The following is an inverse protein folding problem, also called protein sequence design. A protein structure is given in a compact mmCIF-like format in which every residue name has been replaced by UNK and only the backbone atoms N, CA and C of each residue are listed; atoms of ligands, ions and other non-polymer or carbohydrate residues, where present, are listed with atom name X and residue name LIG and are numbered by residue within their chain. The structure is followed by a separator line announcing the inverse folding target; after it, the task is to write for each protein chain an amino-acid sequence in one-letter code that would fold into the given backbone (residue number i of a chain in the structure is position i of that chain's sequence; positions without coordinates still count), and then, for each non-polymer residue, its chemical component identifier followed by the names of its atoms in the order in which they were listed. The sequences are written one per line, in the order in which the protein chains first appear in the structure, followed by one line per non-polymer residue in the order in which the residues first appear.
data_IF_329963876202
#
_entry.id   IF_329963876202
#
_cell.length_a   1.000
_cell.length_b   1.000
_cell.length_c   1.000
_cell.angle_alpha   90.00
_cell.angle_beta   90.00
_cell.angle_gamma   90.00
#
_symmetry.space_group_name_H-M   'P 1'
#
loop_
_entity.id
_entity.type
_entity.pdbx_description
1 polymer ?
#
# COMPACT_ATOMS: atom_id res chain seq x y z
N UNK A 1 -26.51 26.66 9.43
CA UNK A 1 -25.58 25.71 8.47
C UNK A 1 -26.22 25.74 7.06
N UNK A 2 -25.17 25.97 5.87
CA UNK A 2 -26.04 25.45 4.32
C UNK A 2 -26.64 24.30 4.55
N UNK A 3 -27.21 23.77 3.84
CA UNK A 3 -27.87 22.43 3.11
C UNK A 3 -26.92 21.84 1.81
N UNK A 4 -27.09 20.58 1.89
CA UNK A 4 -26.04 19.67 0.97
C UNK A 4 -26.22 20.34 -0.18
N UNK A 5 -25.15 20.34 -1.41
CA UNK A 5 -25.38 20.91 -2.79
C UNK A 5 -26.15 19.69 -3.45
N UNK A 6 -27.24 19.65 -4.01
CA UNK A 6 -27.65 18.04 -5.13
C UNK A 6 -28.06 18.65 -5.95
N UNK A 7 -27.16 18.36 -7.09
CA UNK A 7 -27.23 18.14 -8.27
C UNK A 7 -28.16 17.02 -9.34
N UNK A 8 -28.88 16.41 -9.11
CA UNK A 8 -29.31 15.29 -9.82
C UNK A 8 -30.54 15.69 -11.15
N UNK A 9 -30.56 16.53 -11.58
CA UNK A 9 -31.19 17.16 -12.70
C UNK A 9 -31.18 17.30 -13.88
N UNK A 10 -29.86 16.26 -14.12
CA UNK A 10 -29.71 15.90 -15.42
C UNK A 10 -28.54 14.88 -15.28
N UNK A 11 -28.76 13.77 -15.88
CA UNK A 11 -27.78 12.54 -16.04
C UNK A 11 -26.68 12.99 -16.98
N UNK A 12 -25.16 12.45 -17.04
CA UNK A 12 -24.46 12.55 -17.91
C UNK A 12 -25.43 11.82 -18.88
N UNK A 13 -24.15 12.01 -20.15
CA UNK A 13 -24.77 11.46 -21.70
C UNK A 13 -24.94 10.29 -21.85
N UNK A 14 -25.88 9.38 -22.12
CA UNK A 14 -26.16 7.59 -22.00
C UNK A 14 -26.58 7.27 -20.89
N UNK A 15 -26.69 8.20 -19.40
CA UNK A 15 -26.95 7.63 -18.00
C UNK A 15 -28.79 7.96 -18.26
N UNK A 16 -29.44 7.14 -17.20
CA UNK A 16 -30.81 7.35 -16.41
C UNK A 16 -30.49 7.83 -15.07
N UNK A 17 -30.80 8.48 -14.15
CA UNK A 17 -30.78 8.58 -12.95
C UNK A 17 -31.67 7.52 -12.04
N UNK A 18 -31.20 6.98 -11.51
CA UNK A 18 -32.12 5.77 -10.63
C UNK A 18 -32.93 6.47 -9.86
N UNK A 19 -34.37 6.36 -9.99
CA UNK A 19 -35.00 6.45 -9.01
C UNK A 19 -34.69 6.56 -7.60
N UNK A 20 -34.11 6.20 -6.80
CA UNK A 20 -34.07 5.68 -5.62
C UNK A 20 -33.15 6.72 -5.30
N UNK A 21 -31.97 7.42 -6.53
CA UNK A 21 -30.77 8.28 -6.25
C UNK A 21 -31.65 9.85 -6.24
N UNK A 22 -32.62 9.98 -7.34
CA UNK A 22 -33.25 10.71 -7.05
C UNK A 22 -34.12 11.17 -5.27
N UNK A 23 -35.16 10.06 -5.37
CA UNK A 23 -35.74 9.75 -3.93
C UNK A 23 -34.42 10.54 -2.71
N UNK A 24 -33.64 10.20 -2.96
CA UNK A 24 -32.59 10.49 -1.50
C UNK A 24 -32.09 11.69 -2.04
N UNK A 25 -31.80 12.51 -3.32
CA UNK A 25 -31.14 13.11 -3.54
C UNK A 25 -32.04 14.33 -2.79
N UNK A 26 -33.31 14.70 -3.26
CA UNK A 26 -34.50 15.23 -2.41
C UNK A 26 -34.70 15.72 -0.96
N UNK A 27 -34.33 13.75 -0.97
CA UNK A 27 -34.19 14.03 0.85
C UNK A 27 -33.20 14.69 1.54
N UNK A 28 -31.97 14.39 1.01
CA UNK A 28 -30.97 14.71 1.44
C UNK A 28 -30.63 16.74 0.93
N UNK A 29 -30.97 17.45 0.36
CA UNK A 29 -31.21 18.23 0.04
C UNK A 29 -31.81 19.08 0.77
N UNK A 30 -32.52 18.92 1.83
CA UNK A 30 -33.38 19.33 3.31
C UNK A 30 -32.45 18.80 4.85
N UNK A 31 -31.22 18.35 4.57
CA UNK A 31 -30.54 18.27 5.49
C UNK A 31 -29.35 19.23 5.59
N UNK A 32 -28.97 19.83 6.60
CA UNK A 32 -27.83 20.67 6.85
C UNK A 32 -26.47 19.85 6.36
N UNK A 33 -25.59 20.34 6.04
CA UNK A 33 -24.11 20.41 5.25
C UNK A 33 -23.20 19.67 6.64
N UNK A 34 -22.95 18.30 6.73
CA UNK A 34 -21.66 18.10 7.42
C UNK A 34 -23.01 17.36 8.69
N UNK A 35 -23.80 16.67 8.35
CA UNK A 35 -25.16 16.01 9.29
C UNK A 35 -24.90 14.62 8.50
N UNK A 36 -24.33 13.74 7.61
CA UNK A 36 -24.10 12.84 6.87
C UNK A 36 -23.29 12.26 6.50
N UNK A 37 -22.21 13.10 7.23
CA UNK A 37 -20.72 12.89 6.85
C UNK A 37 -19.77 14.61 5.85
N UNK A 38 -18.75 14.29 5.35
CA UNK A 38 -18.52 15.57 4.48
C UNK A 38 -18.19 15.09 3.32
N UNK A 39 -18.86 15.93 2.54
CA UNK A 39 -18.77 16.09 0.90
C UNK A 39 -19.55 17.01 0.36
N UNK A 40 -18.66 17.31 -0.74
CA UNK A 40 -18.82 18.49 -1.30
C UNK A 40 -20.43 19.31 -2.31
N UNK A 41 -20.73 17.49 -2.93
CA UNK A 41 -22.35 18.16 -3.95
C UNK A 41 -22.33 16.01 -3.65
N UNK A 42 -23.98 15.70 -3.72
CA UNK A 42 -24.53 15.05 -4.34
C UNK A 42 -25.02 15.35 -5.87
N UNK A 43 -24.09 15.17 -6.90
CA UNK A 43 -24.21 15.39 -8.10
C UNK A 43 -23.83 14.53 -9.21
N UNK A 44 -24.99 14.54 -10.29
CA UNK A 44 -24.51 13.43 -11.44
C UNK A 44 -23.73 13.84 -12.74
N UNK A 45 -22.32 13.12 -12.51
CA UNK A 45 -21.49 14.17 -13.17
C UNK A 45 -20.61 12.61 -14.01
N UNK A 46 -19.97 13.35 -14.92
CA UNK A 46 -18.97 12.19 -15.89
C UNK A 46 -17.68 11.81 -15.25
N UNK A 47 -17.15 10.95 -14.51
CA UNK A 47 -15.95 10.41 -13.95
C UNK A 47 -14.82 11.52 -14.81
N UNK A 48 -14.09 11.98 -14.10
CA UNK A 48 -13.04 12.85 -14.87
C UNK A 48 -11.85 12.44 -15.76
N UNK A 49 -11.96 12.07 -16.87
CA UNK A 49 -11.02 11.85 -18.00
C UNK A 49 -9.40 11.30 -17.30
N UNK A 50 -9.12 12.84 -16.52
CA UNK A 50 -7.85 13.04 -16.06
C UNK A 50 -7.41 11.82 -15.06
N UNK A 51 -8.53 11.10 -14.01
CA UNK A 51 -8.68 10.14 -13.36
C UNK A 51 -7.62 9.02 -13.90
N UNK A 52 -8.40 8.63 -14.83
CA UNK A 52 -7.34 7.51 -15.80
C UNK A 52 -7.65 7.58 -16.76
N UNK A 53 -6.96 7.75 -17.58
CA UNK A 53 -7.09 8.10 -19.69
C UNK A 53 -7.63 7.14 -20.39
N UNK A 54 -6.79 5.71 -19.57
CA UNK A 54 -7.24 4.61 -20.42
C UNK A 54 -8.56 3.75 -20.02
N UNK A 55 -9.14 4.35 -18.91
CA UNK A 55 -9.94 3.60 -18.66
C UNK A 55 -11.36 4.98 -18.88
N UNK A 56 -10.92 5.80 -18.96
CA UNK A 56 -12.12 7.30 -19.34
C UNK A 56 -13.01 6.71 -19.81
N UNK A 57 -13.24 6.03 -21.06
CA UNK A 57 -14.06 5.66 -22.00
C UNK A 57 -15.24 4.69 -21.44
N UNK A 58 -14.41 3.68 -20.79
CA UNK A 58 -15.23 2.71 -20.50
C UNK A 58 -16.45 3.04 -18.99
N UNK A 59 -15.47 4.19 -17.63
CA UNK A 59 -16.03 4.92 -16.91
C UNK A 59 -17.39 5.86 -17.69
N UNK A 60 -17.22 6.62 -18.40
CA UNK A 60 -17.94 7.28 -19.19
C UNK A 60 -19.18 6.39 -20.16
N UNK A 61 -19.12 5.52 -20.13
CA UNK A 61 -20.27 4.77 -21.20
C UNK A 61 -20.79 4.01 -19.82
N UNK A 62 -20.52 3.26 -18.39
CA UNK A 62 -21.53 3.04 -18.01
C UNK A 62 -21.35 2.99 -16.15
N UNK A 63 -20.61 4.15 -16.36
CA UNK A 63 -20.44 4.98 -15.00
C UNK A 63 -21.05 6.40 -15.06
N UNK A 64 -20.97 7.12 -13.79
CA UNK A 64 -20.93 8.19 -13.28
C UNK A 64 -20.77 8.46 -11.66
N UNK A 65 -20.31 9.84 -11.45
CA UNK A 65 -20.08 10.22 -10.32
C UNK A 65 -21.28 11.17 -9.73
N UNK A 66 -21.77 10.00 -8.38
CA UNK A 66 -22.76 11.03 -7.85
C UNK A 66 -22.51 11.55 -6.78
N UNK A 67 -21.50 11.39 -6.18
CA UNK A 67 -20.55 12.42 -4.86
C UNK A 67 -19.39 12.47 -5.05
N UNK A 68 -19.07 13.83 -4.26
CA UNK A 68 -17.55 14.01 -4.35
C UNK A 68 -17.68 14.58 -2.89
N UNK A 69 -16.21 14.22 -2.35
CA UNK A 69 -15.20 14.30 -1.38
C UNK A 69 -14.13 15.39 -1.41
N UNK A 70 -13.87 15.95 -0.10
CA UNK A 70 -13.29 17.12 -0.04
C UNK A 70 -11.64 16.93 -0.44
N UNK A 71 -11.11 15.64 -0.62
CA UNK A 71 -9.73 15.09 -0.98
C UNK A 71 -9.91 15.24 -2.47
N UNK A 72 -10.90 15.61 -3.18
CA UNK A 72 -11.09 15.03 -4.75
C UNK A 72 -11.21 13.58 -5.11
N UNK A 73 -11.78 12.77 -3.87
CA UNK A 73 -12.14 11.76 -4.36
C UNK A 73 -13.97 11.32 -5.09
N UNK A 74 -14.17 10.52 -5.53
CA UNK A 74 -15.42 10.54 -6.09
C UNK A 74 -16.42 8.82 -5.78
N UNK A 75 -17.70 9.46 -5.10
CA UNK A 75 -18.14 7.70 -5.65
C UNK A 75 -19.25 7.92 -6.64
N UNK A 76 -18.90 6.82 -7.40
CA UNK A 76 -19.48 6.50 -9.12
C UNK A 76 -20.45 5.28 -8.41
N UNK A 77 -21.69 5.64 -9.42
CA UNK A 77 -22.96 4.66 -9.34
C UNK A 77 -22.28 3.96 -10.86
N UNK A 78 -22.10 2.52 -10.58
CA UNK A 78 -21.80 1.98 -11.61
C UNK A 78 -22.64 0.74 -12.35
N UNK A 79 -23.05 0.65 -13.43
CA UNK A 79 -24.05 -0.16 -14.20
C UNK A 79 -22.79 -1.49 -14.61
N UNK A 80 -22.77 -2.47 -13.73
CA UNK A 80 -22.41 -4.20 -13.98
C UNK A 80 -23.26 -4.70 -15.06
N UNK A 81 -23.96 -4.12 -15.90
CA UNK A 81 -24.96 -5.04 -17.00
C UNK A 81 -25.83 -6.15 -16.09
N UNK A 82 -26.26 -6.34 -17.53
CA UNK A 82 -26.86 -8.28 -17.10
C UNK A 82 -27.50 -8.50 -15.41
N UNK A 83 -28.75 -7.52 -15.99
CA UNK A 83 -29.93 -7.49 -14.64
C UNK A 83 -29.68 -7.27 -13.46
N UNK A 84 -27.74 -6.58 -13.49
CA UNK A 84 -27.28 -6.79 -12.04
C UNK A 84 -27.81 -5.27 -11.41
N UNK A 85 -27.96 -5.32 -9.96
CA UNK A 85 -27.96 -3.81 -8.90
C UNK A 85 -26.74 -3.21 -9.66
N UNK A 86 -27.45 -1.50 -9.46
CA UNK A 86 -25.93 -0.26 -9.68
C UNK A 86 -25.52 -0.37 -8.45
N UNK A 87 -24.23 -0.83 -8.70
CA UNK A 87 -22.98 -1.06 -7.58
C UNK A 87 -22.12 0.60 -7.65
N UNK A 88 -22.03 0.91 -6.09
CA UNK A 88 -21.36 1.92 -5.70
C UNK A 88 -19.80 1.47 -5.89
N UNK A 89 -19.14 2.66 -6.46
CA UNK A 89 -17.91 2.29 -6.19
C UNK A 89 -16.92 3.83 -5.97
N UNK A 90 -15.88 3.79 -5.35
CA UNK A 90 -14.58 4.77 -4.91
C UNK A 90 -13.84 4.67 -6.22
N UNK A 91 -13.97 6.20 -6.45
CA UNK A 91 -12.87 6.71 -7.62
C UNK A 91 -11.94 7.65 -6.36
N UNK A 92 -10.62 7.09 -6.16
CA UNK A 92 -9.95 8.05 -5.18
C UNK A 92 -9.34 9.09 -6.32
N UNK A 93 -9.14 10.23 -5.25
CA UNK A 93 -7.69 11.38 -5.74
C UNK A 93 -6.60 10.73 -6.40
N UNK A 94 -6.09 9.82 -5.39
CA UNK A 94 -4.67 9.00 -5.82
C UNK A 94 -4.59 7.57 -6.57
N UNK A 95 -5.53 7.60 -7.64
CA UNK A 95 -5.96 6.60 -8.26
C UNK A 95 -6.24 5.31 -7.69
N UNK A 96 -7.05 5.35 -6.42
CA UNK A 96 -8.10 4.13 -5.53
C UNK A 96 -9.33 3.94 -6.28
N UNK A 97 -9.30 2.55 -7.04
CA UNK A 97 -10.54 1.98 -7.03
C UNK A 97 -10.97 1.20 -6.02
N UNK A 98 -12.15 0.94 -5.53
CA UNK A 98 -12.75 -0.57 -5.01
C UNK A 98 -14.36 -0.24 -5.00
N UNK A 99 -14.63 -1.56 -4.97
CA UNK A 99 -16.44 -1.54 -4.86
C UNK A 99 -16.71 -1.36 -3.31
N UNK A 100 -17.50 -0.07 -3.30
CA UNK A 100 -18.19 0.57 -1.70
C UNK A 100 -19.79 -0.71 -1.32
N UNK A 101 -19.99 -0.67 -2.18
CA UNK A 101 -21.65 -1.37 -1.94
C UNK A 101 -21.66 -2.27 -3.00
N UNK A 102 -22.06 -3.27 -3.39
CA UNK A 102 -22.84 -4.20 -4.08
C UNK A 102 -24.04 -3.47 -5.23
N UNK A 103 -24.61 -2.60 -4.02
CA UNK A 103 -26.09 -2.20 -4.67
C UNK A 103 -26.62 -0.45 -3.86
N UNK A 104 -26.75 0.24 -4.51
CA UNK A 104 -27.87 2.01 -4.25
C UNK A 104 -28.29 1.69 -2.89
N UNK A 105 -28.84 0.51 -2.65
CA UNK A 105 -29.32 0.19 -1.58
C UNK A 105 -28.42 -0.15 0.00
N UNK A 106 -27.85 -1.21 -0.75
CA UNK A 106 -26.80 -1.58 0.27
C UNK A 106 -26.01 -0.15 0.66
N UNK A 107 -25.38 0.38 -0.35
CA UNK A 107 -24.46 1.55 0.45
C UNK A 107 -25.42 2.53 1.30
N UNK A 108 -26.31 2.75 0.90
CA UNK A 108 -27.31 3.82 1.28
C UNK A 108 -28.39 3.45 2.99
N UNK A 109 -27.81 2.14 2.65
CA UNK A 109 -27.82 1.28 4.40
C UNK A 109 -26.81 1.32 5.83
N UNK A 110 -25.27 1.02 4.44
CA UNK A 110 -24.25 1.29 4.97
C UNK A 110 -23.80 2.54 5.68
N UNK A 111 -24.09 3.59 4.79
CA UNK A 111 -23.69 5.28 5.23
C UNK A 111 -24.75 5.42 6.43
N UNK A 112 -26.23 5.24 6.22
CA UNK A 112 -26.73 5.24 7.90
C UNK A 112 -26.48 4.65 8.96
N UNK A 113 -25.57 3.19 8.96
CA UNK A 113 -24.79 3.04 10.27
C UNK A 113 -23.59 3.49 10.24
N UNK A 114 -22.57 4.44 9.21
CA UNK A 114 -21.32 4.95 9.40
C UNK A 114 -20.35 3.33 9.17
N UNK A 115 -20.36 2.71 8.27
CA UNK A 115 -19.73 1.34 8.25
C UNK A 115 -19.55 1.40 6.06
N UNK A 116 -19.58 2.65 5.89
CA UNK A 116 -19.26 2.43 4.67
C UNK A 116 -17.43 2.10 3.51
N UNK A 117 -16.58 2.45 5.00
CA UNK A 117 -14.98 2.47 5.04
C UNK A 117 -14.85 3.39 4.60
N UNK A 118 -15.50 5.08 4.37
CA UNK A 118 -15.17 6.00 3.18
C UNK A 118 -15.06 6.79 4.84
N UNK A 119 -13.89 7.39 4.84
CA UNK A 119 -13.56 8.44 6.19
C UNK A 119 -14.07 9.52 6.43
N UNK A 120 -14.32 10.14 5.08
CA UNK A 120 -15.40 11.58 5.17
C UNK A 120 -16.97 11.29 4.90
N UNK A 121 -17.70 9.89 4.68
CA UNK A 121 -18.94 9.83 5.34
C UNK A 121 -18.90 9.10 6.39
N UNK A 122 -17.97 8.40 6.91
CA UNK A 122 -17.89 7.58 8.38
C UNK A 122 -17.63 8.57 9.56
N UNK A 123 -17.02 9.68 9.39
CA UNK A 123 -16.36 10.78 10.53
C UNK A 123 -18.07 10.67 11.17
N UNK A 124 -17.47 10.48 12.73
CA UNK A 124 -18.18 10.83 13.61
C UNK A 124 -18.69 11.98 14.32
N UNK A 125 -18.01 12.91 13.67
CA UNK A 125 -18.46 14.55 13.75
C UNK A 125 -19.85 14.62 12.91
N UNK A 126 -19.33 14.73 11.63
CA UNK A 126 -20.54 14.12 10.57
C UNK A 126 -21.55 13.30 10.72
N UNK A 127 -22.00 12.36 12.00
CA UNK A 127 -22.84 11.35 12.23
C UNK A 127 -24.53 12.10 12.85
N UNK A 128 -24.77 12.92 12.85
CA UNK A 128 -25.70 13.08 13.71
C UNK A 128 -26.65 13.42 12.93
N UNK A 129 -27.31 12.95 11.32
CA UNK A 129 -27.97 13.12 10.14
C UNK A 129 -28.39 11.21 10.28
N UNK A 130 -27.55 10.70 10.51
CA UNK A 130 -27.66 8.83 10.28
C UNK A 130 -28.49 8.56 10.37
N UNK A 131 -29.47 8.57 11.73
CA UNK A 131 -30.36 8.49 12.40
C UNK A 131 -31.96 8.35 11.65
N UNK A 132 -31.49 9.79 11.17
CA UNK A 132 -32.80 10.59 10.28
C UNK A 132 -33.08 9.42 8.65
N UNK A 133 -31.36 9.79 8.34
CA UNK A 133 -31.06 8.67 6.78
C UNK A 133 -32.31 7.11 7.12
N UNK A 134 -31.28 6.44 8.21
CA UNK A 134 -32.42 5.22 8.23
C UNK A 134 -33.39 5.27 8.53
N UNK A 135 -34.37 6.07 9.40
CA UNK A 135 -35.80 6.00 9.56
C UNK A 135 -36.41 6.21 8.02
N UNK A 136 -35.58 7.29 7.37
CA UNK A 136 -35.96 7.25 5.74
C UNK A 136 -35.90 6.29 5.14
N UNK A 137 -34.96 5.62 5.03
CA UNK A 137 -34.95 4.34 4.17
C UNK A 137 -35.91 3.42 4.73
N UNK A 138 -36.17 3.42 5.86
CA UNK A 138 -37.06 2.24 6.51
C UNK A 138 -38.93 3.08 6.22
N UNK A 139 -38.89 4.16 6.03
CA UNK A 139 -40.14 4.35 5.65
C UNK A 139 -40.64 4.36 4.47
N UNK A 140 -39.36 4.61 3.17
CA UNK A 140 -39.40 4.12 1.84
C UNK A 140 -39.14 3.27 1.58
N UNK A 141 -39.16 2.12 2.69
CA UNK A 141 -39.01 0.43 2.76
C UNK A 141 -37.78 0.11 1.13
N UNK A 142 -37.04 0.99 1.47
CA UNK A 142 -35.72 0.27 0.89
C UNK A 142 -34.87 -0.87 1.19
N UNK A 143 -34.93 -1.61 0.70
CA UNK A 143 -33.96 -2.64 1.09
C UNK A 143 -33.37 -3.29 0.10
N UNK A 144 -31.79 -3.98 0.70
CA UNK A 144 -30.84 -3.82 -0.09
C UNK A 144 -31.18 -5.48 -1.10
N UNK A 145 -31.03 -5.62 -2.64
CA UNK A 145 -30.91 -6.75 -2.94
C UNK A 145 -30.12 -7.54 -2.89
N UNK A 146 -30.58 -9.10 -3.05
CA UNK A 146 -29.18 -10.47 -3.22
C UNK A 146 -28.74 -9.66 -4.17
N UNK A 147 -27.65 -9.13 -3.95
CA UNK A 147 -26.51 -9.00 -5.62
C UNK A 147 -25.37 -10.01 -5.16
N UNK A 148 -24.85 -10.41 -6.32
CA UNK A 148 -23.54 -11.12 -6.44
C UNK A 148 -22.64 -10.03 -6.18
N UNK A 149 -21.06 -10.45 -5.47
CA UNK A 149 -20.71 -9.68 -5.44
C UNK A 149 -19.93 -8.76 -6.89
N UNK A 150 -19.88 -7.35 -6.38
CA UNK A 150 -19.20 -6.75 -7.76
C UNK A 150 -18.09 -6.28 -7.08
N UNK A 151 -16.98 -6.41 -8.24
CA UNK A 151 -15.45 -6.27 -8.38
C UNK A 151 -15.25 -4.87 -9.50
N UNK A 152 -15.49 -3.57 -8.38
CA UNK A 152 -14.79 -2.41 -9.79
C UNK A 152 -13.56 -2.45 -9.58
N UNK A 153 -12.71 -3.10 -9.13
CA UNK A 153 -11.12 -2.55 -10.00
C UNK A 153 -11.42 -3.69 -11.17
N UNK A 154 -11.92 -4.89 -10.80
CA UNK A 154 -12.31 -6.44 -11.87
C UNK A 154 -12.81 -5.55 -12.95
N UNK A 155 -13.71 -4.70 -12.93
CA UNK A 155 -14.54 -4.43 -13.76
C UNK A 155 -13.97 -3.32 -14.44
N UNK A 156 -12.89 -2.34 -14.22
CA UNK A 156 -11.98 -1.36 -14.47
C UNK A 156 -11.39 -2.05 -15.94
N UNK A 157 -10.83 -3.15 -15.59
CA UNK A 157 -9.70 -3.83 -16.42
C UNK A 157 -10.50 -4.53 -17.53
N UNK A 158 -11.85 -5.30 -17.45
CA UNK A 158 -12.52 -5.40 -18.41
C UNK A 158 -11.93 -7.07 -19.11
N UNK A 159 -11.89 -7.03 -20.24
CA UNK A 159 -11.69 -8.30 -20.77
C UNK A 159 -10.39 -8.39 -21.33
N UNK A 160 -9.76 -7.23 -20.77
CA UNK A 160 -7.61 -7.30 -20.87
C UNK A 160 -7.80 -8.94 -20.48
N UNK A 161 -7.12 -9.59 -21.21
CA UNK A 161 -6.22 -10.60 -21.30
C UNK A 161 -5.37 -10.89 -20.12
N UNK A 162 -5.37 -11.31 -18.79
CA UNK A 162 -4.35 -11.21 -17.70
C UNK A 162 -2.80 -11.18 -18.80
N UNK A 163 -1.56 -10.41 -18.39
CA UNK A 163 -0.59 -11.02 -19.38
C UNK A 163 -0.35 -12.58 -18.83
N UNK A 164 -0.22 -13.19 -19.97
CA UNK A 164 0.27 -14.80 -19.69
C UNK A 164 0.71 -14.95 -18.43
N UNK A 165 0.28 -15.90 -17.76
CA UNK A 165 0.40 -15.86 -16.59
C UNK A 165 1.98 -16.36 -16.30
N UNK A 166 2.71 -15.79 -15.90
CA UNK A 166 4.54 -16.72 -15.56
C UNK A 166 4.60 -17.51 -14.89
N UNK A 167 5.24 -18.18 -15.41
CA UNK A 167 5.39 -19.70 -14.66
C UNK A 167 5.28 -19.92 -13.79
N UNK A 168 4.56 -20.78 -12.77
CA UNK A 168 4.41 -21.13 -11.65
C UNK A 168 5.63 -20.50 -10.79
N UNK A 169 5.90 -19.21 -9.89
CA UNK A 169 6.76 -19.05 -9.16
C UNK A 169 7.51 -20.84 -8.43
N UNK A 170 8.83 -20.88 -8.72
CA UNK A 170 9.32 -21.63 -7.66
C UNK A 170 8.56 -20.98 -6.21
N UNK A 171 7.72 -21.82 -5.62
CA UNK A 171 7.65 -21.72 -4.18
C UNK A 171 8.39 -21.67 -3.46
N UNK A 172 8.81 -20.81 -2.77
CA UNK A 172 9.84 -20.08 -1.41
C UNK A 172 9.87 -21.72 -0.85
N UNK A 173 10.76 -22.20 -0.67
CA UNK A 173 11.34 -23.34 0.28
C UNK A 173 11.72 -23.04 1.67
N UNK A 174 10.65 -23.12 2.52
CA UNK A 174 11.00 -22.79 4.23
C UNK A 174 12.04 -24.13 4.41
N UNK A 175 13.45 -23.57 4.79
CA UNK A 175 14.31 -24.72 5.58
C UNK A 175 14.79 -23.64 6.81
N UNK A 176 14.47 -24.73 7.80
CA UNK A 176 14.48 -23.67 9.22
C UNK A 176 15.51 -24.14 9.85
N UNK A 177 16.30 -23.10 9.90
CA UNK A 177 17.33 -22.53 10.75
C UNK A 177 17.49 -23.16 11.99
N UNK A 178 18.83 -23.32 13.22
CA UNK A 178 18.91 -23.72 14.07
C UNK A 178 18.02 -22.75 15.15
N UNK A 179 18.03 -21.06 14.88
CA UNK A 179 17.44 -19.91 15.12
C UNK A 179 15.87 -20.63 15.71
N UNK A 180 15.23 -20.84 14.36
CA UNK A 180 13.64 -21.62 14.18
C UNK A 180 13.25 -22.52 15.16
N UNK A 181 14.51 -23.77 15.40
CA UNK A 181 14.26 -24.54 16.34
C UNK A 181 14.12 -24.91 17.67
N UNK A 182 14.70 -23.44 17.86
CA UNK A 182 14.83 -23.36 19.12
C UNK A 182 13.40 -22.35 19.71
N UNK A 183 12.53 -22.11 19.01
CA UNK A 183 11.49 -21.09 19.13
C UNK A 183 10.55 -21.86 19.73
N UNK A 184 9.29 -21.55 20.14
CA UNK A 184 8.19 -22.52 20.75
C UNK A 184 6.99 -22.89 19.51
N UNK A 185 6.68 -23.89 19.73
CA UNK A 185 5.89 -24.61 19.27
C UNK A 185 4.88 -23.53 18.31
N UNK A 186 4.43 -22.46 19.20
CA UNK A 186 2.97 -21.25 18.43
C UNK A 186 3.99 -20.49 17.55
N UNK A 187 4.83 -19.98 17.82
CA UNK A 187 5.86 -19.19 16.99
C UNK A 187 6.29 -19.71 15.44
N UNK A 188 7.16 -21.05 15.92
CA UNK A 188 7.17 -21.56 14.79
C UNK A 188 6.43 -22.32 13.97
N UNK A 189 4.98 -22.88 14.25
CA UNK A 189 3.75 -22.43 13.22
C UNK A 189 4.05 -21.33 12.37
N UNK A 190 3.91 -20.06 13.20
CA UNK A 190 3.62 -18.73 12.66
C UNK A 190 4.54 -18.51 11.72
N UNK A 191 6.12 -18.56 12.38
CA UNK A 191 6.97 -18.69 11.34
C UNK A 191 6.81 -18.69 9.90
N UNK A 192 6.53 -20.74 10.06
CA UNK A 192 6.15 -21.40 8.34
C UNK A 192 5.45 -20.96 7.75
N UNK A 193 4.07 -20.02 8.15
CA UNK A 193 3.17 -19.55 6.86
C UNK A 193 4.08 -17.95 6.41
N UNK A 194 5.10 -17.52 7.03
CA UNK A 194 5.49 -16.21 6.59
C UNK A 194 5.54 -16.53 4.77
N UNK A 195 5.58 -15.68 4.07
CA UNK A 195 5.36 -15.97 2.76
C UNK A 195 4.45 -16.75 1.84
N UNK A 196 3.89 -17.54 2.39
CA UNK A 196 2.58 -18.31 2.09
C UNK A 196 1.75 -17.34 1.45
N UNK A 197 0.74 -17.93 0.49
CA UNK A 197 -0.15 -17.03 0.17
C UNK A 197 -1.47 -16.97 1.04
N UNK A 198 -2.73 -16.52 1.21
CA UNK A 198 -3.63 -16.56 1.81
C UNK A 198 -4.86 -17.92 1.45
N UNK A 199 -4.33 -18.12 0.34
CA UNK A 199 -5.09 -19.33 -0.11
C UNK A 199 -4.27 -20.55 -0.10
N UNK A 200 -3.32 -20.40 0.46
CA UNK A 200 -2.32 -22.07 1.14
C UNK A 200 -3.55 -22.58 2.06
N UNK A 201 -3.73 -23.74 1.84
CA UNK A 201 -4.45 -25.10 2.92
C UNK A 201 -3.76 -24.84 4.28
N UNK A 202 -2.40 -24.50 4.67
CA UNK A 202 -2.01 -24.50 5.99
C UNK A 202 -2.23 -22.81 6.51
N UNK A 203 -2.17 -21.92 5.93
CA UNK A 203 -2.64 -20.47 5.95
C UNK A 203 -3.99 -20.64 6.91
N UNK A 204 -4.91 -21.27 5.97
CA UNK A 204 -6.32 -21.43 6.18
C UNK A 204 -6.83 -21.92 7.22
N UNK A 205 -5.86 -23.07 7.49
CA UNK A 205 -6.19 -24.11 8.72
C UNK A 205 -5.32 -23.09 10.09
N UNK A 206 -4.58 -22.44 9.72
CA UNK A 206 -4.18 -21.60 10.63
C UNK A 206 -5.27 -20.92 11.43
N UNK A 207 -5.47 -19.72 10.12
CA UNK A 207 -6.37 -18.46 10.47
C UNK A 207 -7.68 -18.93 10.98
N UNK A 208 -8.38 -19.53 10.42
CA UNK A 208 -9.48 -20.31 10.76
C UNK A 208 -9.91 -21.34 11.62
N UNK A 209 -8.77 -21.98 11.92
CA UNK A 209 -9.44 -23.38 12.95
C UNK A 209 -8.33 -23.25 14.11
N UNK A 210 -7.20 -22.26 14.55
CA UNK A 210 -6.44 -22.13 15.23
C UNK A 210 -6.76 -21.14 15.78
N UNK A 211 -7.23 -19.95 15.03
CA UNK A 211 -7.50 -18.00 15.85
C UNK A 211 -8.75 -18.26 15.64
N UNK A 212 -9.59 -18.66 14.92
CA UNK A 212 -10.97 -18.42 14.60
C UNK A 212 -11.05 -17.36 14.13
N UNK A 213 -10.64 -16.97 13.29
CA UNK A 213 -10.81 -15.82 11.90
C UNK A 213 -10.76 -16.23 10.65
N UNK A 214 -11.59 -15.28 9.47
CA UNK A 214 -11.84 -15.06 8.30
C UNK A 214 -10.19 -15.14 7.90
N UNK A 215 -9.77 -15.52 6.84
CA UNK A 215 -8.46 -15.05 5.79
C UNK A 215 -9.07 -13.92 5.03
N UNK A 216 -8.44 -13.49 4.83
CA UNK A 216 -8.65 -12.01 3.70
C UNK A 216 -8.65 -12.90 2.42
N UNK A 217 -9.82 -12.84 1.40
CA UNK A 217 -9.87 -13.63 0.03
C UNK A 217 -8.96 -12.67 -0.96
N UNK A 218 -8.71 -11.97 -0.15
CA UNK A 218 -8.12 -10.52 -1.19
C UNK A 218 -7.31 -9.19 -0.66
N UNK A 219 -6.34 -9.10 -1.47
CA UNK A 219 -6.00 -7.03 -1.46
C UNK A 219 -5.89 -6.80 -2.77
N UNK A 220 -6.10 -5.25 -2.70
CA UNK A 220 -6.06 -4.45 -4.16
C UNK A 220 -5.41 -3.15 -4.08
N UNK A 221 -4.67 -2.57 -5.25
CA UNK A 221 -3.99 -1.71 -5.30
C UNK A 221 -3.97 -0.82 -4.30
N UNK A 222 -4.73 -0.84 -3.99
CA UNK A 222 -5.45 0.82 -2.85
C UNK A 222 -5.50 0.17 -1.26
N UNK A 223 -5.59 -1.22 -1.18
CA UNK A 223 -5.32 -2.08 0.02
C UNK A 223 -4.25 -2.54 -0.37
N UNK A 224 -3.06 -2.44 0.28
CA UNK A 224 -1.74 -3.06 -0.18
C UNK A 224 -1.61 -4.56 0.94
N UNK A 225 -2.20 -3.94 2.22
CA UNK A 225 -2.84 -5.05 3.13
C UNK A 225 -3.83 -4.91 3.91
N UNK A 226 -3.73 -6.11 4.55
CA UNK A 226 -4.81 -6.45 5.81
C UNK A 226 -4.60 -7.28 6.33
N UNK A 227 -5.14 -6.66 8.03
CA UNK A 227 -4.34 -6.92 9.02
C UNK A 227 -5.83 -8.40 9.78
N UNK A 228 -5.39 -9.26 10.00
CA UNK A 228 -6.35 -10.20 10.88
C UNK A 228 -5.63 -10.22 12.41
N UNK A 229 -6.39 -9.63 13.01
CA UNK A 229 -6.13 -9.08 14.65
C UNK A 229 -6.74 -10.72 15.82
N UNK A 230 -5.68 -11.25 15.59
CA UNK A 230 -6.22 -12.32 16.50
C UNK A 230 -5.62 -12.17 18.51
N UNK A 231 -6.10 -11.07 19.17
CA UNK A 231 -5.91 -10.67 20.10
C UNK A 231 -5.96 -11.60 21.20
N UNK A 232 -6.81 -12.93 21.51
CA UNK A 232 -6.72 -13.76 22.67
C UNK A 232 -5.52 -14.76 22.53
N UNK A 233 -5.27 -14.72 20.96
CA UNK A 233 -3.96 -15.37 20.73
C UNK A 233 -2.77 -14.70 20.61
N UNK A 234 -2.40 -13.55 20.95
CA UNK A 234 -1.23 -13.10 20.99
C UNK A 234 -0.99 -12.46 19.86
N UNK A 235 -1.40 -12.85 18.70
CA UNK A 235 -1.07 -12.40 17.18
C UNK A 235 -1.80 -11.68 16.45
N UNK A 236 -1.13 -10.86 15.47
CA UNK A 236 -1.72 -9.45 14.56
C UNK A 236 -1.26 -10.32 13.47
N UNK A 237 -1.81 -11.02 12.64
CA UNK A 237 -0.99 -10.97 10.94
C UNK A 237 -1.45 -10.17 10.12
N UNK A 238 -0.17 -9.58 9.04
CA UNK A 238 -0.52 -8.66 7.76
C UNK A 238 -0.05 -9.39 6.81
N UNK A 239 -1.59 -9.35 6.11
CA UNK A 239 -1.38 -10.02 4.94
C UNK A 239 -1.07 -8.99 3.34
N UNK A 240 -0.20 -9.01 2.68
CA UNK A 240 0.36 -7.99 1.71
C UNK A 240 0.44 -9.16 0.18
N UNK A 241 -0.02 -8.31 -0.56
CA UNK A 241 0.66 -8.76 -1.65
C UNK A 241 2.07 -8.36 -2.60
N UNK A 242 2.23 -6.87 -2.06
CA UNK A 242 3.38 -6.53 -2.28
C UNK A 242 4.70 -6.52 -1.62
N UNK A 243 5.16 -7.99 -1.61
CA UNK A 243 6.72 -7.99 -0.63
C UNK A 243 7.66 -7.89 -1.50
N UNK A 244 8.07 -6.47 -0.87
CA UNK A 244 9.47 -6.15 -1.87
C UNK A 244 10.62 -6.92 -1.44
N UNK A 245 10.49 -7.74 -2.12
CA UNK A 245 11.30 -9.19 -2.04
C UNK A 245 11.66 -10.06 -3.12
N UNK A 246 12.62 -10.39 -4.45
CA UNK A 246 13.02 -11.13 -5.53
C UNK A 246 12.21 -12.33 -5.07
N UNK A 247 12.45 -13.27 -3.99
CA UNK A 247 12.40 -14.57 -4.03
C UNK A 247 10.27 -14.57 -4.20
N UNK A 248 10.08 -13.62 -3.79
CA UNK A 248 8.15 -13.14 -3.61
C UNK A 248 8.06 -12.33 -5.03
N UNK A 249 7.28 -13.72 -6.15
CA UNK A 249 7.10 -12.80 -7.26
C UNK A 249 6.25 -11.97 -7.32
N UNK A 250 5.67 -10.96 -7.85
CA UNK A 250 4.64 -9.91 -7.96
C UNK A 250 3.38 -11.39 -8.20
N UNK A 251 2.33 -11.06 -7.30
CA UNK A 251 1.28 -11.98 -7.26
C UNK A 251 0.45 -11.51 -9.02
N UNK A 252 0.24 -12.65 -9.89
CA UNK A 252 -0.29 -11.85 -11.49
C UNK A 252 -1.87 -11.55 -10.64
N UNK A 253 -1.83 -10.12 -10.71
CA UNK A 253 -3.81 -9.49 -10.62
C UNK A 253 -4.20 -10.36 -11.71
N UNK A 254 -5.18 -10.90 -10.41
CA UNK A 254 -6.60 -11.68 -11.47
C UNK A 254 -7.35 -10.78 -12.01
N UNK A 255 -8.37 -10.98 -12.73
CA UNK A 255 -9.81 -10.11 -12.84
C UNK A 255 -9.66 -9.34 -11.63
N UNK A 256 -9.89 -9.88 -10.01
CA UNK A 256 -10.75 -8.90 -8.92
C UNK A 256 -9.68 -8.16 -8.40
N UNK A 257 -8.82 -9.14 -7.85
CA UNK A 257 -7.51 -8.76 -6.68
C UNK A 257 -6.32 -9.96 -6.57
N UNK A 258 -5.55 -9.35 -5.69
CA UNK A 258 -4.43 -9.91 -5.65
C UNK A 258 -4.68 -11.09 -4.16
N UNK A 259 -3.96 -12.33 -4.41
CA UNK A 259 -4.41 -12.96 -3.61
C UNK A 259 -2.95 -12.93 -2.62
N UNK A 260 -3.07 -12.28 -1.16
CA UNK A 260 -1.57 -11.56 -0.76
C UNK A 260 -1.28 -12.79 -0.21
N UNK A 261 0.33 -12.48 0.13
CA UNK A 261 1.18 -13.45 0.96
C UNK A 261 1.04 -13.05 2.60
N UNK A 262 1.12 -13.93 3.55
CA UNK A 262 1.30 -13.36 4.81
C UNK A 262 2.64 -13.05 5.11
N UNK A 263 2.84 -11.97 5.00
CA UNK A 263 4.12 -10.76 4.93
C UNK A 263 4.70 -10.68 6.53
N UNK A 264 4.19 -10.44 7.18
CA UNK A 264 4.24 -10.02 8.58
C UNK A 264 3.28 -10.68 9.68
N UNK A 265 3.95 -10.59 10.99
CA UNK A 265 2.94 -11.08 12.19
C UNK A 265 4.24 -10.32 13.63
N UNK A 266 2.81 -9.39 14.02
CA UNK A 266 3.09 -8.95 15.72
C UNK A 266 3.03 -10.19 16.70
N UNK A 267 4.09 -10.39 17.27
CA UNK A 267 3.65 -11.61 18.76
C UNK A 267 3.85 -10.58 19.99
N UNK A 268 2.40 -11.28 20.37
CA UNK A 268 2.19 -10.64 22.11
C UNK A 268 2.57 -11.51 22.98
N UNK A 269 2.62 -10.99 24.14
CA UNK A 269 3.09 -12.04 26.28
C UNK A 269 1.27 -13.08 25.42
N UNK A 270 0.45 -12.81 24.93
CA UNK A 270 -0.67 -14.04 24.73
C UNK A 270 -0.76 -15.10 23.54
N UNK A 271 0.34 -14.91 23.59
CA UNK A 271 0.99 -16.28 22.56
C UNK A 271 1.15 -17.21 23.52
N UNK A 272 1.37 -17.31 24.56
CA UNK A 272 1.96 -17.63 25.59
C UNK A 272 2.98 -18.56 26.10
N UNK A 273 4.32 -18.10 25.29
CA UNK A 273 5.41 -19.21 25.02
C UNK A 273 6.69 -17.81 25.30
N UNK A 274 7.81 -17.76 25.20
CA UNK A 274 8.68 -17.01 25.80
C UNK A 274 9.73 -17.33 24.36
N UNK A 275 9.87 -16.05 23.71
CA UNK A 275 10.98 -16.31 22.19
C UNK A 275 12.23 -16.33 22.58
N UNK A 276 12.64 -17.45 22.03
CA UNK A 276 13.88 -17.19 21.89
C UNK A 276 14.82 -17.29 23.72
N UNK A 277 13.75 -17.74 24.81
CA UNK A 277 13.90 -17.55 26.04
C UNK A 277 14.05 -16.00 27.01
N UNK A 278 13.25 -15.16 26.12
CA UNK A 278 13.34 -13.70 26.61
C UNK A 278 11.90 -13.79 26.91
N UNK A 279 11.60 -13.37 28.28
CA UNK A 279 10.17 -13.42 28.57
C UNK A 279 10.00 -11.96 28.64
N UNK A 280 8.72 -12.18 28.30
CA UNK A 280 7.75 -10.45 27.73
C UNK A 280 7.37 -9.94 29.19
N UNK A 281 7.99 -9.50 30.37
CA UNK A 281 7.80 -9.37 31.22
C UNK A 281 9.48 -8.42 31.31
N UNK A 282 10.40 -8.71 30.51
CA UNK A 282 11.58 -8.02 30.47
C UNK A 282 11.67 -6.31 30.73
N UNK A 283 12.36 -6.04 31.22
CA UNK A 283 12.26 -4.47 31.68
C UNK A 283 13.52 -4.03 31.58
N UNK A 284 14.62 -4.37 30.86
CA UNK A 284 15.68 -3.76 30.48
C UNK A 284 16.37 -3.95 29.61
N UNK A 285 17.03 -3.48 28.46
CA UNK A 285 17.50 -3.85 27.15
C UNK A 285 19.19 -4.94 28.09
N UNK A 286 19.64 -4.69 29.26
CA UNK A 286 20.59 -5.89 29.55
C UNK A 286 20.29 -6.87 29.75
N UNK A 287 18.80 -7.28 30.30
CA UNK A 287 18.35 -8.37 30.32
C UNK A 287 18.20 -9.49 29.13
N UNK A 288 18.15 -8.57 28.17
CA UNK A 288 18.24 -8.85 26.09
C UNK A 288 19.37 -9.18 26.37
N UNK A 289 20.09 -8.15 26.15
CA UNK A 289 21.93 -9.10 26.52
C UNK A 289 22.30 -9.83 26.71
N UNK A 290 21.68 -10.31 27.75
CA UNK A 290 22.59 -11.22 28.59
C UNK A 290 22.22 -12.37 27.94
N UNK A 291 20.93 -13.03 27.66
CA UNK A 291 20.29 -13.85 26.53
C UNK A 291 20.17 -14.38 25.47
N UNK A 292 20.57 -12.81 24.46
CA UNK A 292 20.73 -13.18 23.08
C UNK A 292 22.00 -13.04 22.32
N UNK A 293 22.80 -12.05 23.33
CA UNK A 293 24.30 -11.61 23.11
C UNK A 293 23.89 -10.42 22.81
N UNK A 294 24.94 -9.41 22.11
CA UNK A 294 24.52 -7.42 21.93
C UNK A 294 23.88 -7.41 20.70
N UNK A 295 22.72 -6.63 20.69
CA UNK A 295 22.04 -6.49 19.89
C UNK A 295 22.72 -6.49 18.56
N UNK A 296 21.78 -6.51 17.21
CA UNK A 296 22.22 -6.74 15.92
C UNK A 296 22.46 -5.22 15.92
N UNK A 297 21.78 -4.42 15.76
CA UNK A 297 22.04 -2.82 16.06
C UNK A 297 20.79 -1.77 17.08
N UNK A 298 20.79 -0.65 16.17
CA UNK A 298 20.39 -0.08 16.95
C UNK A 298 19.40 1.21 15.46
N UNK A 299 17.81 1.25 15.86
CA UNK A 299 17.35 2.34 14.85
C UNK A 299 16.54 3.58 15.63
N UNK A 300 16.11 4.17 15.09
CA UNK A 300 15.77 5.40 15.63
C UNK A 300 13.94 4.82 16.08
N UNK A 301 13.44 5.42 16.94
CA UNK A 301 12.07 5.02 17.36
C UNK A 301 10.80 5.41 16.55
N UNK A 302 11.23 6.52 15.76
CA UNK A 302 10.17 6.80 14.82
C UNK A 302 10.91 7.35 13.42
N UNK A 303 10.81 7.53 12.40
CA UNK A 303 11.29 7.53 11.19
C UNK A 303 11.58 8.96 11.12
N UNK A 304 11.65 9.89 11.65
CA UNK A 304 11.61 11.14 11.86
C UNK A 304 12.76 11.72 12.82
N UNK A 305 13.10 10.87 13.46
CA UNK A 305 14.58 10.75 14.76
C UNK A 305 15.88 10.74 14.35
N UNK A 306 16.77 11.33 14.33
CA UNK A 306 17.85 10.86 13.53
C UNK A 306 18.60 9.69 15.24
N UNK A 307 18.33 10.13 16.48
CA UNK A 307 18.76 8.95 17.44
C UNK A 307 18.38 7.66 17.56
N UNK A 308 19.31 7.12 17.58
CA UNK A 308 19.19 5.10 17.44
C UNK A 308 19.00 5.16 18.88
N UNK A 309 18.10 4.95 19.55
CA UNK A 309 18.03 4.85 20.16
C UNK A 309 17.05 3.48 21.02
N UNK A 310 16.74 2.30 19.79
CA UNK A 310 15.73 1.52 19.88
C UNK A 310 16.72 0.06 19.28
N UNK A 311 17.14 -1.06 20.46
CA UNK A 311 18.16 -1.80 20.60
C UNK A 311 17.16 -3.19 19.70
N UNK A 312 17.62 -3.53 18.92
CA UNK A 312 17.24 -4.72 18.23
C UNK A 312 18.10 -6.04 17.82
N UNK A 313 17.55 -7.05 17.50
CA UNK A 313 18.22 -8.39 17.58
C UNK A 313 17.23 -9.14 16.49
N UNK A 314 18.57 -9.65 14.93
CA UNK A 314 17.62 -10.02 13.88
C UNK A 314 18.14 -11.53 14.17
N UNK A 315 17.38 -12.57 13.78
CA UNK A 315 17.80 -13.73 13.48
C UNK A 315 16.90 -14.23 12.24
N UNK A 316 17.59 -15.10 11.26
CA UNK A 316 17.13 -15.63 10.12
C UNK A 316 16.81 -17.11 10.40
N UNK A 317 15.25 -17.29 9.89
CA UNK A 317 14.19 -18.03 10.66
C UNK A 317 14.60 -19.42 9.58
N UNK A 318 15.01 -19.14 7.78
CA UNK A 318 15.29 -19.88 7.03
C UNK A 318 16.60 -19.69 6.48
N UNK A 319 17.10 -20.69 6.03
CA UNK A 319 18.37 -20.95 5.04
C UNK A 319 19.06 -19.67 4.01
N UNK A 320 17.60 -19.18 3.65
CA UNK A 320 17.72 -18.45 2.51
C UNK A 320 17.54 -17.19 2.33
N UNK A 321 17.63 -16.95 4.37
CA UNK A 321 17.05 -15.18 4.93
C UNK A 321 15.98 -14.50 3.94
N UNK A 322 14.75 -15.22 3.65
CA UNK A 322 13.83 -14.75 3.49
C UNK A 322 12.53 -14.54 4.83
N UNK A 323 12.76 -15.15 5.93
CA UNK A 323 11.85 -15.00 7.14
C UNK A 323 12.85 -14.72 8.24
N UNK A 324 12.45 -13.50 9.11
CA UNK A 324 13.80 -13.25 10.07
C UNK A 324 12.09 -13.03 11.02
N UNK A 325 12.93 -12.84 12.51
CA UNK A 325 12.65 -12.87 13.81
C UNK A 325 13.18 -11.65 14.10
N UNK A 326 12.60 -10.43 14.38
CA UNK A 326 13.01 -9.67 14.92
C UNK A 326 12.45 -9.05 16.31
N UNK A 327 13.43 -8.80 17.18
CA UNK A 327 12.92 -8.76 18.36
C UNK A 327 13.50 -6.97 18.60
N UNK A 328 12.84 -5.96 19.14
CA UNK A 328 13.17 -4.62 19.27
C UNK A 328 12.86 -4.37 20.94
N UNK A 329 12.85 -3.64 21.51
CA UNK A 329 13.26 -3.13 22.82
C UNK A 329 13.47 -1.67 23.18
N UNK A 330 12.00 -1.03 23.52
CA UNK A 330 11.80 0.26 23.40
C UNK A 330 10.73 0.73 24.75
N UNK A 331 11.22 0.61 25.94
CA UNK A 331 10.58 0.36 27.09
C UNK A 331 9.97 -1.25 27.49
N UNK A 332 9.44 -1.94 26.53
CA UNK A 332 8.88 -2.78 26.24
C UNK A 332 9.60 -3.72 25.21
N UNK A 333 9.54 -5.28 25.36
CA UNK A 333 9.60 -5.95 24.20
C UNK A 333 8.77 -5.85 22.84
N UNK A 334 8.99 -5.76 21.70
CA UNK A 334 8.65 -5.53 20.39
C UNK A 334 8.76 -6.74 19.59
N UNK A 335 8.20 -8.29 19.25
CA UNK A 335 8.16 -9.41 18.51
C UNK A 335 7.60 -9.31 17.17
N UNK A 336 8.37 -9.11 16.11
CA UNK A 336 7.78 -9.08 14.48
C UNK A 336 8.46 -10.55 13.94
N UNK A 337 7.46 -11.28 13.18
CA UNK A 337 7.88 -12.16 12.30
C UNK A 337 7.80 -11.27 11.15
N UNK A 338 8.81 -11.27 9.74
CA UNK A 338 8.18 -10.78 8.66
C UNK A 338 9.27 -11.70 7.87
N UNK A 339 8.32 -11.81 6.84
CA UNK A 339 9.37 -11.77 5.16
C UNK A 339 10.14 -10.61 4.83
N UNK A 340 11.57 -10.94 4.97
CA UNK A 340 12.18 -9.79 4.95
C UNK A 340 11.91 -9.17 3.63
N UNK A 341 12.13 -8.20 3.44
CA UNK A 341 11.76 -7.31 2.27
C UNK A 341 12.25 -5.65 2.41
N UNK A 342 12.97 -4.84 1.22
CA UNK A 342 13.08 -3.55 1.07
C UNK A 342 12.14 -2.98 1.54
N UNK A 343 12.74 -1.34 1.37
CA UNK A 343 11.57 -0.33 1.74
C UNK A 343 11.25 0.55 -0.05
N UNK A 344 10.13 0.06 -0.42
CA UNK A 344 10.35 0.87 -1.86
C UNK A 344 10.79 2.61 -1.64
N UNK A 345 11.72 2.82 -2.05
CA UNK A 345 12.27 3.97 -2.00
C UNK A 345 11.39 5.12 -3.90
N UNK A 346 10.97 4.05 -4.59
CA UNK A 346 9.99 4.68 -5.89
C UNK A 346 9.09 3.75 -6.34
N UNK A 347 7.93 3.89 -6.44
CA UNK A 347 6.84 2.58 -6.74
C UNK A 347 6.81 2.18 -8.17
N UNK A 348 6.94 3.86 -8.72
CA UNK A 348 6.44 4.54 -9.73
C UNK A 348 7.62 5.03 -10.41
N UNK A 349 9.02 4.36 -10.99
CA UNK A 349 10.08 4.84 -11.41
C UNK A 349 9.98 6.43 -12.57
N UNK A 350 10.12 7.29 -12.27
CA UNK A 350 10.23 8.58 -13.27
C UNK A 350 11.76 8.88 -13.55
N UNK A 351 11.66 9.36 -14.35
CA UNK A 351 12.93 10.48 -14.80
C UNK A 351 14.17 10.72 -13.89
N UNK A 352 13.27 11.22 -12.68
CA UNK A 352 14.07 11.25 -11.36
C UNK A 352 14.67 9.97 -10.52
N UNK A 353 14.53 9.19 -11.10
CA UNK A 353 14.87 7.91 -10.16
C UNK A 353 15.93 7.44 -11.63
N UNK A 354 15.35 7.74 -13.19
CA UNK A 354 16.62 7.36 -14.08
C UNK A 354 17.60 7.95 -13.54
N UNK A 355 17.59 9.25 -13.42
CA UNK A 355 18.90 10.33 -12.73
C UNK A 355 19.25 9.80 -11.38
N UNK A 356 18.69 9.56 -10.76
CA UNK A 356 19.44 8.80 -9.24
C UNK A 356 20.06 7.56 -9.49
N UNK A 357 19.37 6.59 -10.43
CA UNK A 357 20.16 5.43 -10.99
C UNK A 357 21.27 5.49 -11.78
N UNK A 358 21.37 6.63 -12.32
CA UNK A 358 22.78 7.05 -13.37
C UNK A 358 24.01 7.69 -12.46
N UNK A 359 23.20 8.53 -11.12
CA UNK A 359 24.20 8.93 -10.56
C UNK A 359 25.01 7.98 -9.73
N UNK A 360 23.84 6.79 -8.96
CA UNK A 360 24.19 5.78 -7.96
C UNK A 360 25.23 4.78 -8.56
N UNK A 361 24.97 3.94 -9.85
CA UNK A 361 25.64 3.41 -10.42
C UNK A 361 27.11 4.01 -10.32
N UNK A 362 27.26 5.27 -11.02
CA UNK A 362 28.38 6.02 -11.36
C UNK A 362 29.67 6.53 -9.90
N UNK A 363 28.59 6.43 -8.61
CA UNK A 363 29.51 6.27 -7.27
C UNK A 363 29.77 5.11 -6.70
N UNK A 364 28.96 3.87 -7.25
CA UNK A 364 29.38 2.52 -6.48
C UNK A 364 28.24 2.37 -5.18
N UNK A 365 26.71 3.03 -5.36
CA UNK A 365 25.94 2.93 -3.90
C UNK A 365 25.19 1.99 -4.50
N UNK A 366 24.75 1.17 -5.38
CA UNK A 366 24.03 0.07 -5.72
C UNK A 366 24.85 -1.03 -5.25
N UNK A 367 23.58 -2.24 -4.78
CA UNK A 367 24.47 -3.13 -4.71
C UNK A 367 23.83 -4.11 -6.09
N UNK A 368 25.31 -4.56 -6.79
CA UNK A 368 25.24 -5.43 -7.83
C UNK A 368 25.25 -6.71 -7.58
N UNK A 369 25.08 -7.21 -6.32
CA UNK A 369 24.99 -8.66 -6.29
C UNK A 369 23.01 -8.96 -6.62
N UNK A 370 22.47 -7.55 -6.28
CA UNK A 370 20.93 -7.84 -6.75
C UNK A 370 20.65 -7.72 -7.88
N UNK A 371 21.37 -7.45 -9.00
CA UNK A 371 21.34 -7.76 -10.18
C UNK A 371 22.15 -8.41 -11.21
N UNK A 372 21.80 -10.23 -10.58
CA UNK A 372 22.98 -11.39 -11.50
C UNK A 372 22.47 -10.54 -12.96
N UNK A 373 21.27 -10.83 -12.99
CA UNK A 373 20.92 -11.05 -14.57
C UNK A 373 21.00 -9.59 -15.28
N UNK A 374 21.30 -8.59 -15.24
CA UNK A 374 21.23 -7.01 -15.15
C UNK A 374 22.75 -6.36 -15.39
N UNK A 375 23.69 -7.23 -14.57
CA UNK A 375 25.09 -6.83 -14.45
C UNK A 375 25.70 -5.96 -15.65
N UNK A 376 25.46 -6.84 -16.50
CA UNK A 376 26.38 -5.94 -18.19
C UNK A 376 25.67 -4.70 -18.40
N UNK A 377 24.19 -4.69 -17.83
CA UNK A 377 23.71 -3.24 -18.25
C UNK A 377 24.09 -1.69 -17.07
N UNK A 378 23.99 -2.75 -15.39
CA UNK A 378 24.79 -2.07 -14.80
C UNK A 378 26.05 -1.39 -14.93
N UNK A 379 27.18 -2.50 -15.66
CA UNK A 379 27.91 -2.18 -15.70
C UNK A 379 28.16 -0.99 -17.08
N UNK A 380 27.20 -0.91 -17.94
CA UNK A 380 27.27 0.03 -18.95
C UNK A 380 26.42 1.45 -18.45
N UNK A 381 25.40 1.38 -17.34
CA UNK A 381 25.38 2.67 -16.79
C UNK A 381 26.57 3.60 -16.06
N UNK A 382 27.18 2.31 -15.55
CA UNK A 382 28.48 2.85 -14.36
C UNK A 382 29.44 3.75 -15.11
N UNK A 383 30.13 3.05 -16.37
CA UNK A 383 30.76 3.34 -17.39
C UNK A 383 29.92 4.79 -17.98
N UNK A 384 28.81 5.02 -18.06
CA UNK A 384 28.35 6.22 -19.29
C UNK A 384 27.85 5.59 -20.17
N UNK A 385 27.73 4.14 -20.72
CA UNK A 385 27.71 3.71 -21.98
C UNK A 385 25.88 3.75 -22.03
N UNK A 386 25.11 3.54 -21.14
CA UNK A 386 23.71 3.57 -21.02
C UNK A 386 23.17 4.61 -19.98
N UNK A 387 21.82 4.67 -20.13
CA UNK A 387 21.29 5.58 -19.11
C UNK A 387 20.23 4.82 -17.82
N UNK A 388 20.18 5.82 -17.15
CA UNK A 388 20.12 4.80 -15.81
C UNK A 388 18.18 4.47 -15.35
N UNK A 389 17.90 5.33 -16.61
CA UNK A 389 16.45 4.89 -17.16
C UNK A 389 16.31 3.46 -17.79
N UNK A 390 17.47 3.43 -19.00
CA UNK A 390 17.63 2.00 -19.39
C UNK A 390 17.67 1.00 -18.29
N UNK A 391 17.96 1.22 -17.22
CA UNK A 391 18.15 0.15 -16.52
C UNK A 391 17.17 0.06 -15.50
N UNK A 392 16.33 1.27 -15.08
CA UNK A 392 15.11 1.30 -14.41
C UNK A 392 14.12 0.00 -15.23
N UNK A 393 14.08 0.36 -16.32
CA UNK A 393 12.59 -0.21 -16.81
C UNK A 393 13.17 -1.81 -17.61
N UNK A 394 14.43 -2.26 -16.81
CA UNK A 394 14.86 -3.57 -17.65
C UNK A 394 14.92 -4.32 -16.44
N UNK A 395 15.89 -3.96 -14.77
CA UNK A 395 16.05 -4.26 -14.09
C UNK A 395 15.10 -3.90 -12.50
N UNK A 396 14.34 -2.73 -12.75
CA UNK A 396 13.47 -2.29 -11.82
C UNK A 396 12.10 -2.14 -11.79
N UNK A 397 11.58 -3.44 -12.23
CA UNK A 397 10.18 -3.35 -13.01
C UNK A 397 8.88 -2.99 -11.67
N UNK A 398 9.41 -3.29 -10.69
CA UNK A 398 8.97 -3.06 -9.51
C UNK A 398 9.21 -1.98 -8.53
N UNK A 399 9.79 -1.15 -9.12
CA UNK A 399 10.14 0.04 -8.61
C UNK A 399 12.08 -0.14 -8.10
N UNK A 400 12.16 0.96 -6.98
CA UNK A 400 13.31 0.90 -6.57
C UNK A 400 13.61 0.74 -5.23
N UNK A 401 14.02 0.00 -4.46
CA UNK A 401 13.96 -0.51 -3.39
C UNK A 401 15.56 0.20 -2.53
N UNK A 402 15.14 0.29 -1.60
CA UNK A 402 16.25 0.93 -0.47
C UNK A 402 17.45 -0.39 -0.13
N UNK A 403 17.08 -1.10 -0.05
CA UNK A 403 17.85 -2.88 -0.18
C UNK A 403 18.84 -3.07 -1.38
N UNK A 404 18.43 -2.61 -2.66
CA UNK A 404 19.32 -2.04 -3.98
C UNK A 404 20.32 -1.13 -3.95
N UNK A 405 20.36 -0.08 -2.88
CA UNK A 405 21.47 0.38 -2.34
C UNK A 405 22.55 -1.01 -1.62
N UNK A 406 23.99 -0.43 -1.74
CA UNK A 406 24.68 -1.23 -0.98
C UNK A 406 24.66 -1.09 0.59
N UNK A 407 24.76 -2.18 1.44
CA UNK A 407 24.54 -2.22 2.98
C UNK A 407 26.18 -1.30 3.45
N UNK A 408 25.31 -0.10 3.83
CA UNK A 408 26.60 0.87 4.63
C UNK A 408 25.11 1.70 5.65
N UNK A 409 25.81 1.93 6.68
CA UNK A 409 25.13 2.62 8.10
C UNK A 409 24.59 3.48 7.45
N UNK A 410 23.03 3.69 7.52
CA UNK A 410 22.57 5.20 7.45
C UNK A 410 22.88 5.32 5.86
N UNK A 411 23.12 4.81 5.18
CA UNK A 411 22.95 5.34 3.26
C UNK A 411 21.34 4.37 3.08
N UNK A 412 20.74 3.68 3.84
CA UNK A 412 19.54 3.08 3.33
C UNK A 412 18.16 4.19 3.44
N UNK A 413 18.45 5.01 5.16
CA UNK A 413 17.45 5.00 5.79
C UNK A 413 17.96 6.56 4.96
N UNK A 414 18.88 7.09 4.57
CA UNK A 414 18.78 8.59 4.38
C UNK A 414 18.23 8.50 2.79
N UNK A 415 18.54 7.63 2.06
CA UNK A 415 17.89 7.34 0.98
C UNK A 415 16.25 7.77 0.83
N UNK A 416 15.77 6.52 1.96
CA UNK A 416 14.42 6.83 2.28
C UNK A 416 13.47 7.70 2.82
N UNK A 417 14.84 8.61 3.57
CA UNK A 417 14.31 10.40 3.82
C UNK A 417 13.80 11.75 2.77
N UNK A 418 14.77 11.09 1.89
CA UNK A 418 14.66 11.56 0.95
C UNK A 418 14.44 11.54 -0.20
N UNK A 419 13.60 10.20 -0.76
CA UNK A 419 12.86 10.31 -1.26
C UNK A 419 11.17 10.53 -0.69
N UNK A 420 10.60 10.27 0.11
CA UNK A 420 10.06 10.46 1.28
C UNK A 420 9.36 12.11 2.09
N UNK A 421 10.15 13.19 1.21
CA UNK A 421 10.18 14.27 1.97
C UNK A 421 9.84 14.27 3.36
N UNK A 422 11.17 13.27 4.40
CA UNK A 422 11.00 13.19 5.45
C UNK A 422 12.27 14.08 6.60
N UNK A 423 12.25 14.95 7.41
CA UNK A 423 13.34 15.43 8.00
C UNK A 423 13.85 16.89 7.10
N UNK A 424 13.09 17.30 6.38
CA UNK A 424 13.56 18.67 5.23
C UNK A 424 14.24 17.79 4.33
N UNK A 425 14.07 16.53 3.62
CA UNK A 425 15.11 16.03 2.99
C UNK A 425 13.78 15.44 1.74
N UNK A 426 14.03 16.28 0.76
CA UNK A 426 13.06 15.79 -0.53
C UNK A 426 13.68 15.66 -1.86
N UNK A 427 13.76 15.24 -2.60
CA UNK A 427 14.34 14.82 -3.85
C UNK A 427 13.94 15.97 -5.18
N UNK A 428 12.34 16.05 -4.86
CA UNK A 428 11.92 16.96 -6.10
C UNK A 428 12.57 18.60 -5.34
N UNK A 429 12.38 18.82 -4.21
CA UNK A 429 13.12 20.18 -3.66
C UNK A 429 14.81 20.39 -4.35
N UNK A 430 15.50 19.15 -3.88
CA UNK A 430 16.50 19.70 -4.47
C UNK A 430 16.89 19.63 -6.29
N UNK A 431 16.06 18.91 -7.03
CA UNK A 431 15.88 18.68 -7.84
C UNK A 431 15.23 19.92 -8.55
N UNK A 432 14.46 20.78 -7.88
CA UNK A 432 14.10 21.99 -8.20
C UNK A 432 15.21 23.55 -7.91
N UNK A 433 15.99 22.86 -6.99
CA UNK A 433 16.91 23.87 -7.17
C UNK A 433 18.13 23.87 -8.31
N UNK A 434 18.14 22.35 -8.85
CA UNK A 434 18.96 21.99 -9.50
C UNK A 434 18.39 22.62 -11.09
N UNK A 435 17.48 22.32 -11.27
CA UNK A 435 16.84 22.53 -12.94
C UNK A 435 15.67 23.71 -12.81
N UNK A 436 15.73 24.58 -12.02
CA UNK A 436 14.57 25.33 -12.27
C UNK A 436 12.90 24.05 -12.07
N UNK A 437 12.09 25.37 -11.28
CA UNK A 437 10.36 24.72 -11.30
C UNK A 437 9.50 24.63 -12.32
N UNK A 438 8.60 24.15 -12.61
CA UNK A 438 7.73 23.93 -13.44
C UNK A 438 6.32 23.36 -12.93
N UNK A 439 5.14 24.01 -13.54
CA UNK A 439 3.62 23.55 -13.45
C UNK A 439 3.61 21.49 -13.41
N UNK A 440 3.16 21.06 -12.56
CA UNK A 440 3.19 19.88 -12.80
C UNK A 440 1.93 19.60 -13.38
N UNK A 441 1.80 18.03 -13.42
CA UNK A 441 0.23 17.51 -13.88
C UNK A 441 -0.39 17.58 -12.63
N UNK A 442 -0.66 17.74 -11.67
CA UNK A 442 -1.35 17.69 -10.61
C UNK A 442 -1.17 18.85 -10.03
N UNK A 443 -0.63 20.00 -10.54
CA UNK A 443 -0.60 21.43 -9.90
C UNK A 443 0.86 21.81 -9.10
N UNK A 444 1.27 21.09 -8.55
CA UNK A 444 2.42 21.04 -7.64
C UNK A 444 3.64 21.50 -8.39
N UNK A 445 4.35 22.22 -8.09
CA UNK A 445 5.74 22.53 -8.47
C UNK A 445 6.10 21.06 -8.95
N UNK A 446 7.09 21.01 -9.60
CA UNK A 446 7.83 19.93 -10.16
C UNK A 446 9.41 20.17 -11.32
N UNK A 447 10.57 19.46 -11.08
CA UNK A 447 11.53 20.17 -11.52
C UNK A 447 11.97 20.36 -12.61
N UNK A 448 11.88 20.86 -13.32
CA UNK A 448 12.86 21.27 -15.18
C UNK A 448 13.15 19.93 -15.99
N UNK A 449 13.15 19.07 -15.26
CA UNK A 449 14.05 17.69 -15.20
C UNK A 449 12.95 16.46 -16.86
N UNK A 450 13.44 16.40 -18.05
CA UNK A 450 12.67 15.47 -19.18
C UNK A 450 13.26 14.72 -19.38
N UNK A 451 14.68 14.05 -19.12
CA UNK A 451 15.25 13.38 -19.62
C UNK A 451 16.33 13.33 -18.57
N UNK A 452 16.72 11.86 -18.08
CA UNK A 452 18.13 11.15 -17.59
C UNK A 452 19.57 11.36 -18.13
N UNK A 453 19.27 12.23 -18.79
CA UNK A 453 20.51 12.80 -19.85
C UNK A 453 22.01 12.72 -18.86
N UNK A 454 23.66 12.25 -19.33
CA UNK A 454 24.44 12.48 -18.20
C UNK A 454 24.82 13.60 -18.46
N UNK A 455 24.53 14.71 -18.58
CA UNK A 455 24.57 16.18 -18.81
C UNK A 455 23.86 16.86 -17.31
N UNK A 456 22.42 15.88 -17.69
CA UNK A 456 21.44 16.70 -16.32
C UNK A 456 21.86 15.63 -15.01
N UNK A 457 22.45 14.02 -14.77
CA UNK A 457 23.57 13.36 -14.24
C UNK A 457 24.53 14.59 -13.46
N UNK A 458 25.30 15.06 -14.38
CA UNK A 458 26.58 15.72 -14.60
C UNK A 458 26.13 16.99 -13.84
N UNK A 459 25.04 17.88 -13.72
CA UNK A 459 24.44 19.06 -13.27
C UNK A 459 23.73 18.80 -12.20
N UNK A 460 23.29 17.65 -11.61
CA UNK A 460 22.46 16.49 -10.02
C UNK A 460 23.54 16.84 -9.39
N UNK A 461 25.01 16.08 -9.92
CA UNK A 461 25.70 15.47 -9.25
C UNK A 461 26.86 15.86 -8.15
N UNK A 462 26.96 17.66 -8.00
CA UNK A 462 27.37 18.52 -7.10
C UNK A 462 26.65 18.28 -6.07
N UNK A 463 25.03 18.36 -5.83
CA UNK A 463 23.98 18.61 -4.62
C UNK A 463 23.97 16.96 -4.33
N UNK A 464 24.19 15.98 -4.83
CA UNK A 464 23.81 14.44 -4.60
C UNK A 464 25.20 14.37 -4.02
N UNK A 465 26.57 14.33 -4.52
CA UNK A 465 27.87 14.21 -3.81
C UNK A 465 27.55 14.78 -2.22
N UNK A 466 27.27 16.05 -2.16
CA UNK A 466 27.01 16.89 -1.09
C UNK A 466 26.06 16.04 0.21
N UNK A 467 24.79 15.57 -0.87
CA UNK A 467 24.11 14.76 -0.23
C UNK A 467 24.41 13.00 0.50
N UNK A 468 25.11 12.53 -0.23
CA UNK A 468 25.66 11.36 -0.11
C UNK A 468 26.69 11.49 0.45
N UNK A 469 27.55 12.09 1.01
CA UNK A 469 29.25 12.36 0.96
C UNK A 469 29.56 11.63 1.70
N UNK A 470 29.18 10.94 2.93
CA UNK A 470 29.17 9.66 4.05
C UNK A 470 29.41 8.45 3.36
N UNK A 471 28.88 8.10 2.26
CA UNK A 471 28.82 6.95 1.37
C UNK A 471 29.47 7.10 0.03
N UNK A 472 29.66 8.08 -0.49
CA UNK A 472 30.72 8.10 -1.65
C UNK A 472 31.84 7.95 -1.03
N UNK A 473 32.42 6.63 -1.98
CA UNK A 473 33.81 6.20 -1.65
C UNK A 473 34.68 6.89 -1.92
N UNK A 474 36.07 6.96 -0.51
CA UNK A 474 37.31 7.10 -1.05
C UNK A 474 37.67 5.91 -1.82
#
# INVERSE_FOLDING_TARGET
MANYTVKLSKAPKGHEIPPLLADVGAWIGNQSHGTLGWFDALAAEPVPKEWNPEKADRLHRDAFAFLQLPDGSLLALVNPGADAPWAVALVGSEGEARTVANSLEEFLALWARGETEVSDLDDEEGASGRKALAAWLKAKKVRAPKAKDFDFAAWLDGDAVPPASAPPATVHTFVPTAVMKKLGPKVQQLAALMGRRADDPEVIAYVTGVLGKKVPASTSENTDSVNVEAAKHGVEIVFSHDILNDAFLPIPKTAKTFIPYVSSAWVRSKVGEDVLGVPWKVKAEAELTKLLGPPTGRSAAFADEDALTVAYWDFALDTAEHVWLTLEFDEALSVTLAVEGGGALERYPDVTTGLFIGYAATRGLLDASRFPAHRALLEAVATRKAKGSEFVKQALPRGLWDNHLREAPGLRELAWRWFHNMNGLWITDDLKKTFGKRAGPHGHDAPKLDDDTWDAVDKAAPLLDKRFAEWLAK
#
